data_IF_448987392298
#
_entry.id   IF_448987392298
#
_cell.length_a   1.000
_cell.length_b   1.000
_cell.length_c   1.000
_cell.angle_alpha   90.00
_cell.angle_beta   90.00
_cell.angle_gamma   90.00
#
_symmetry.space_group_name_H-M   'P 1'
#
loop_
_entity.id
_entity.type
_entity.pdbx_description
1 polymer ?
#
# COMPACT_ATOMS: atom_id res chain seq x y z
N UNK A 1 23.96 34.05 -0.96
CA UNK A 1 23.97 32.15 -0.50
C UNK A 1 23.35 32.54 0.81
N UNK A 2 24.44 32.89 1.88
CA UNK A 2 24.32 32.60 2.77
C UNK A 2 22.45 33.21 3.77
N UNK A 3 21.83 34.25 3.11
CA UNK A 3 20.51 34.36 3.09
C UNK A 3 19.62 33.48 2.82
N UNK A 4 20.26 32.52 1.93
CA UNK A 4 18.46 31.18 1.21
C UNK A 4 18.81 30.20 2.33
N UNK A 5 20.32 30.06 2.65
CA UNK A 5 20.02 29.06 4.11
C UNK A 5 20.16 29.29 5.33
N UNK A 6 19.84 30.50 5.80
CA UNK A 6 19.27 31.27 6.80
C UNK A 6 17.82 30.55 6.71
N UNK A 7 17.36 31.39 5.51
CA UNK A 7 15.54 30.64 5.42
C UNK A 7 15.20 29.30 5.30
N UNK A 8 15.91 28.63 5.13
CA UNK A 8 15.98 27.07 5.03
C UNK A 8 16.30 26.32 6.14
N UNK A 9 16.91 26.97 7.09
CA UNK A 9 17.37 26.77 8.53
C UNK A 9 16.03 27.09 9.67
N UNK A 10 15.59 28.67 8.99
CA UNK A 10 13.70 28.85 9.98
C UNK A 10 13.06 27.87 9.75
N UNK A 11 12.77 27.46 8.24
CA UNK A 11 11.92 26.72 8.30
C UNK A 11 12.06 25.51 8.83
N UNK A 12 13.15 24.67 8.88
CA UNK A 12 13.63 23.53 9.49
C UNK A 12 13.21 23.54 11.37
N UNK A 13 13.60 25.19 11.68
CA UNK A 13 13.31 25.64 12.82
C UNK A 13 11.16 25.21 13.20
N UNK A 14 10.84 26.10 12.53
CA UNK A 14 9.59 26.06 12.73
C UNK A 14 8.87 24.47 12.57
N UNK A 15 9.25 24.05 11.35
CA UNK A 15 9.19 22.33 11.00
C UNK A 15 8.92 21.24 12.61
N UNK A 16 10.44 22.31 13.15
CA UNK A 16 10.79 21.20 14.43
C UNK A 16 9.79 21.88 15.52
N UNK A 17 9.50 22.74 15.62
CA UNK A 17 8.43 23.61 17.02
C UNK A 17 6.88 22.70 16.72
N UNK A 18 6.98 23.13 15.48
CA UNK A 18 5.45 22.00 15.06
C UNK A 18 5.51 21.19 15.32
N UNK A 19 6.76 20.11 14.94
CA UNK A 19 6.93 18.90 15.74
C UNK A 19 6.75 18.55 17.00
N UNK A 20 7.22 19.23 17.55
CA UNK A 20 7.57 19.54 19.21
C UNK A 20 6.29 19.85 19.94
N UNK A 21 5.56 20.22 19.60
CA UNK A 21 3.87 20.93 19.63
C UNK A 21 3.28 19.54 19.60
N UNK A 22 3.11 18.87 18.24
CA UNK A 22 2.69 17.28 17.94
C UNK A 22 2.96 16.17 19.03
N UNK A 23 4.66 16.35 18.92
CA UNK A 23 4.93 15.39 19.91
C UNK A 23 4.42 15.61 21.43
N UNK A 24 4.31 16.98 22.11
CA UNK A 24 3.72 17.21 23.31
C UNK A 24 2.56 16.85 23.30
N UNK A 25 1.56 17.11 22.01
CA UNK A 25 0.12 16.72 22.31
C UNK A 25 0.06 15.16 22.46
N UNK A 26 1.05 14.43 21.72
CA UNK A 26 0.86 13.10 21.27
C UNK A 26 1.59 12.57 22.82
N UNK A 27 2.40 13.08 23.57
CA UNK A 27 2.70 13.12 25.38
C UNK A 27 1.89 13.02 26.46
N UNK A 28 0.99 14.27 25.59
CA UNK A 28 -0.41 14.50 26.73
C UNK A 28 -1.40 13.12 26.57
N UNK A 29 -1.21 12.46 25.43
CA UNK A 29 -1.82 11.34 25.34
C UNK A 29 -1.52 10.20 26.18
N UNK A 30 -0.14 9.86 26.15
CA UNK A 30 0.86 8.91 26.57
C UNK A 30 1.00 9.87 28.37
N UNK A 31 0.44 9.08 29.28
CA UNK A 31 0.63 8.73 30.57
C UNK A 31 1.04 7.58 30.92
N UNK A 32 2.75 7.36 30.81
CA UNK A 32 3.21 6.16 30.11
C UNK A 32 3.10 5.12 31.52
N UNK A 33 1.91 5.05 32.10
CA UNK A 33 1.97 3.92 32.95
C UNK A 33 1.08 2.86 33.26
N UNK A 34 -0.11 2.94 32.26
CA UNK A 34 -1.45 2.31 32.26
C UNK A 34 -2.28 1.65 30.96
N UNK A 35 -1.80 2.47 29.92
CA UNK A 35 -2.22 2.00 28.94
C UNK A 35 -1.82 0.98 27.59
N UNK A 36 -1.83 0.51 27.24
CA UNK A 36 -1.22 -0.62 26.52
C UNK A 36 -0.91 -0.30 24.98
N UNK A 37 -0.71 1.24 24.25
CA UNK A 37 -0.79 1.70 23.36
C UNK A 37 0.62 1.93 22.92
N UNK A 38 1.68 1.66 23.35
CA UNK A 38 2.90 2.60 23.45
C UNK A 38 3.26 2.00 22.04
N UNK A 39 3.08 0.65 21.36
CA UNK A 39 3.55 0.35 20.03
C UNK A 39 2.84 1.35 18.99
N UNK A 40 2.08 1.69 19.07
CA UNK A 40 0.89 3.22 18.77
C UNK A 40 1.72 4.43 18.43
N UNK A 41 1.55 4.83 19.43
CA UNK A 41 2.42 6.10 19.82
C UNK A 41 4.05 5.96 19.21
N UNK A 42 4.59 5.05 19.34
CA UNK A 42 6.28 4.81 18.98
C UNK A 42 6.20 4.94 17.36
N UNK A 43 5.04 4.45 17.09
CA UNK A 43 4.82 4.27 15.16
C UNK A 43 4.52 6.10 14.68
N UNK A 44 3.41 6.74 15.61
CA UNK A 44 3.07 8.02 15.25
C UNK A 44 4.19 8.51 15.29
N UNK A 45 5.17 8.76 16.52
CA UNK A 45 6.69 9.45 16.79
C UNK A 45 7.26 9.19 15.48
N UNK A 46 7.53 8.05 15.30
CA UNK A 46 8.61 7.85 13.96
C UNK A 46 7.86 8.15 12.72
N UNK A 47 6.97 8.03 12.23
CA UNK A 47 6.31 8.75 11.17
C UNK A 47 6.20 10.03 11.33
N UNK A 48 5.82 10.91 12.29
CA UNK A 48 5.86 12.13 12.55
C UNK A 48 7.32 12.55 11.87
N UNK A 49 8.18 12.22 12.19
CA UNK A 49 9.37 12.66 11.77
C UNK A 49 9.96 12.83 10.04
N UNK A 50 9.44 11.49 9.64
CA UNK A 50 9.75 11.32 8.13
C UNK A 50 8.56 10.96 7.72
N UNK A 51 7.09 11.79 7.86
CA UNK A 51 6.13 11.53 6.77
C UNK A 51 6.53 12.81 5.10
N UNK A 52 7.23 13.67 5.56
CA UNK A 52 7.60 14.52 4.30
C UNK A 52 8.28 13.39 3.41
N UNK A 53 9.07 11.82 3.52
CA UNK A 53 9.55 10.78 2.92
C UNK A 53 8.49 9.93 2.21
N UNK A 54 7.09 10.02 2.72
CA UNK A 54 6.75 8.76 2.55
C UNK A 54 5.86 9.60 1.08
N UNK A 55 5.60 8.57 0.06
CA UNK A 55 4.74 8.66 -0.54
C UNK A 55 3.36 8.27 -1.06
N UNK A 56 3.15 7.43 0.63
CA UNK A 56 2.11 6.64 0.92
C UNK A 56 0.36 7.13 1.38
N UNK A 57 0.12 6.98 0.82
CA UNK A 57 -1.60 7.61 1.34
C UNK A 57 -1.54 7.88 2.34
N UNK A 58 -1.41 6.34 3.60
CA UNK A 58 -1.34 6.06 4.92
C UNK A 58 -0.18 6.00 5.71
N UNK A 59 0.72 5.98 5.05
CA UNK A 59 1.83 6.19 5.67
C UNK A 59 2.56 4.59 5.64
N UNK A 60 1.66 3.90 4.67
CA UNK A 60 2.10 2.50 4.65
C UNK A 60 3.41 1.96 4.36
N UNK A 61 4.28 2.81 3.76
CA UNK A 61 5.42 2.57 3.54
C UNK A 61 6.38 2.78 5.07
N UNK A 62 6.04 3.65 5.76
CA UNK A 62 6.38 4.26 6.64
C UNK A 62 6.39 2.91 7.72
N UNK A 63 4.95 2.70 8.11
CA UNK A 63 4.57 1.64 8.57
C UNK A 63 5.46 -0.02 8.67
N UNK A 64 5.66 -0.49 7.42
CA UNK A 64 6.43 -1.62 6.82
C UNK A 64 8.15 -1.09 7.39
N UNK A 65 8.45 0.31 7.30
CA UNK A 65 10.34 0.19 7.88
C UNK A 65 10.10 0.20 9.37
N UNK A 66 9.35 0.72 9.93
CA UNK A 66 8.77 0.61 10.92
C UNK A 66 9.11 -0.50 11.83
N UNK A 67 7.61 -1.28 11.67
CA UNK A 67 7.84 -3.05 11.78
C UNK A 67 8.89 -3.97 11.45
N UNK A 68 9.76 -3.63 10.59
CA UNK A 68 10.95 -4.03 10.05
C UNK A 68 12.56 -3.49 10.36
N UNK A 69 12.07 -2.32 11.64
CA UNK A 69 13.29 -1.84 11.88
C UNK A 69 14.42 -1.00 10.98
N UNK A 70 13.76 -0.38 9.86
CA UNK A 70 14.10 0.27 9.14
C UNK A 70 15.14 -0.48 8.02
N UNK A 71 14.65 -1.92 7.70
CA UNK A 71 15.36 -2.86 6.74
C UNK A 71 15.76 -2.34 5.11
N UNK A 72 16.61 -2.60 4.88
CA UNK A 72 17.46 -2.35 3.73
C UNK A 72 17.31 -3.53 2.55
N UNK A 73 17.13 -3.70 1.28
CA UNK A 73 17.14 -4.48 0.69
C UNK A 73 15.85 -5.57 0.43
N UNK A 74 14.85 -5.24 1.28
CA UNK A 74 13.84 -6.24 1.14
C UNK A 74 13.37 -6.38 -0.30
N UNK A 75 11.93 -7.23 -0.53
CA UNK A 75 11.09 -7.43 -1.48
C UNK A 75 9.49 -7.02 -1.26
N UNK A 76 9.19 -6.17 -2.42
CA UNK A 76 8.05 -5.72 -1.82
C UNK A 76 7.22 -6.01 -3.07
N UNK A 77 5.95 -5.82 -2.84
CA UNK A 77 4.75 -6.34 -4.23
C UNK A 77 3.64 -5.57 -4.20
N UNK A 78 3.35 -4.52 -4.97
CA UNK A 78 2.19 -3.79 -5.13
C UNK A 78 1.26 -4.11 -6.17
N UNK A 79 0.02 -4.01 -6.24
CA UNK A 79 -1.68 -4.19 -6.80
C UNK A 79 -1.60 -3.00 -6.88
N UNK A 80 -2.36 -2.26 -7.94
CA UNK A 80 -2.46 -1.08 -7.97
C UNK A 80 -1.31 -0.20 -7.98
N UNK A 81 -0.60 0.09 -8.60
CA UNK A 81 0.67 0.76 -8.55
C UNK A 81 0.20 1.98 -9.17
N UNK A 82 -0.94 2.96 -10.44
CA UNK A 82 -0.92 3.80 -10.52
C UNK A 82 -0.12 4.31 -11.62
N UNK A 83 0.65 5.88 -11.41
CA UNK A 83 1.68 6.09 -12.23
C UNK A 83 2.99 5.65 -11.26
N UNK A 84 3.33 4.69 -10.62
CA UNK A 84 4.38 4.81 -9.96
C UNK A 84 4.67 5.32 -8.56
N UNK A 85 4.05 6.59 -8.24
CA UNK A 85 4.62 7.68 -7.68
C UNK A 85 3.81 8.06 -6.90
N UNK A 86 2.67 8.67 -7.45
CA UNK A 86 1.55 9.36 -6.29
C UNK A 86 0.63 8.05 -5.25
N UNK A 87 0.87 8.70 -4.09
CA UNK A 87 0.30 7.34 -2.99
C UNK A 87 0.97 6.08 -3.22
N UNK A 88 2.05 5.71 -4.23
CA UNK A 88 2.86 4.41 -3.21
C UNK A 88 3.12 4.32 -2.66
N UNK A 89 2.68 3.24 -2.02
CA UNK A 89 2.94 2.17 -0.96
C UNK A 89 4.35 1.74 -1.03
N UNK A 90 5.24 1.83 -1.87
CA UNK A 90 6.69 0.78 -2.00
C UNK A 90 7.57 1.96 -2.90
N UNK A 91 7.36 3.50 -3.48
CA UNK A 91 8.38 3.90 -4.03
C UNK A 91 9.56 3.82 -2.87
N UNK A 92 9.35 4.91 -1.84
CA UNK A 92 9.96 5.41 -0.72
C UNK A 92 11.14 3.91 -0.41
N UNK A 93 10.54 2.68 -0.22
CA UNK A 93 11.33 1.32 -0.06
C UNK A 93 12.23 1.15 -1.29
N UNK A 94 11.76 0.96 -2.39
CA UNK A 94 12.39 0.82 -3.84
C UNK A 94 13.69 2.00 -3.71
N UNK A 95 13.35 3.12 -3.87
CA UNK A 95 14.72 4.44 -4.06
C UNK A 95 15.45 4.71 -3.27
N UNK A 96 15.03 4.67 -1.68
CA UNK A 96 15.91 5.09 -0.54
C UNK A 96 16.20 3.83 -0.13
N UNK A 97 15.15 2.82 0.82
CA UNK A 97 15.54 1.45 1.23
C UNK A 97 16.55 0.34 0.60
N UNK A 98 16.80 0.29 -1.14
CA UNK A 98 17.38 -0.33 -1.85
C UNK A 98 16.59 -1.34 -2.29
N UNK A 99 14.85 -1.39 -2.06
CA UNK A 99 14.23 -3.07 -2.25
C UNK A 99 14.14 -3.18 -3.72
N UNK A 100 14.14 -4.26 -3.99
CA UNK A 100 13.75 -5.11 -5.16
C UNK A 100 11.96 -5.55 -4.90
N UNK A 101 11.18 -5.29 -6.23
CA UNK A 101 9.74 -5.75 -6.17
C UNK A 101 9.40 -5.99 -7.46
N UNK A 102 7.81 -5.98 -7.21
CA UNK A 102 6.97 -6.44 -8.08
C UNK A 102 5.47 -5.71 -8.31
N UNK A 103 5.59 -4.57 -9.40
CA UNK A 103 3.99 -4.24 -9.35
C UNK A 103 2.94 -4.50 -10.34
N UNK A 104 2.11 -4.51 -10.32
CA UNK A 104 0.74 -4.39 -11.43
C UNK A 104 0.27 -3.53 -11.57
N UNK A 105 0.06 -3.40 -12.76
CA UNK A 105 -1.02 -2.24 -12.60
C UNK A 105 -1.83 -2.37 -14.65
N UNK A 106 -3.43 -2.57 -14.37
CA UNK A 106 -4.14 -2.54 -15.63
C UNK A 106 -4.44 -1.80 -16.45
N UNK A 107 -4.70 -0.24 -15.72
CA UNK A 107 -5.13 0.83 -16.58
C UNK A 107 -3.79 1.15 -17.37
N UNK A 108 -4.37 1.36 -18.82
CA UNK A 108 -3.52 1.66 -19.67
C UNK A 108 -3.24 3.31 -19.66
N UNK A 109 -3.91 4.07 -18.83
CA UNK A 109 -3.73 5.36 -19.25
C UNK A 109 -2.29 5.64 -18.11
N UNK A 110 -2.26 4.41 -17.35
CA UNK A 110 -0.65 4.69 -15.89
C UNK A 110 0.65 4.09 -16.61
N UNK A 111 0.62 2.99 -18.22
CA UNK A 111 1.96 2.36 -18.10
C UNK A 111 2.73 2.86 -18.64
N UNK A 112 2.78 4.47 -19.29
CA UNK A 112 3.91 5.18 -19.30
C UNK A 112 4.53 5.49 -18.39
N UNK A 113 3.84 6.09 -17.40
CA UNK A 113 4.46 7.01 -16.69
C UNK A 113 4.54 6.14 -15.42
N UNK A 114 4.08 4.90 -15.31
CA UNK A 114 5.14 3.71 -14.66
C UNK A 114 6.16 3.57 -14.81
N UNK A 115 6.42 2.69 -16.03
CA UNK A 115 7.41 2.33 -16.84
C UNK A 115 8.64 3.41 -16.77
N UNK A 116 8.06 4.64 -16.46
CA UNK A 116 9.24 5.74 -16.34
C UNK A 116 9.45 6.19 -15.17
N UNK A 117 8.76 5.70 -14.02
CA UNK A 117 9.06 5.99 -12.40
C UNK A 117 9.58 5.05 -11.77
N UNK A 118 9.49 3.30 -12.15
CA UNK A 118 9.66 2.11 -11.47
C UNK A 118 10.62 1.88 -12.56
N UNK A 119 11.73 0.90 -11.58
CA UNK A 119 12.77 -0.02 -11.97
C UNK A 119 12.68 -1.36 -11.46
N UNK A 120 11.41 -1.75 -11.10
CA UNK A 120 11.28 -3.26 -10.58
C UNK A 120 10.58 -3.60 -11.75
N UNK A 121 10.17 -4.84 -11.39
CA UNK A 121 9.06 -5.78 -12.36
C UNK A 121 7.74 -4.78 -12.52
N UNK A 122 7.51 -4.85 -13.39
CA UNK A 122 6.23 -4.36 -13.98
C UNK A 122 5.44 -5.26 -14.83
N UNK A 123 3.99 -5.52 -14.21
CA UNK A 123 3.15 -6.05 -15.67
C UNK A 123 1.75 -5.70 -15.41
N UNK A 124 1.29 -5.29 -17.18
CA UNK A 124 0.20 -4.42 -17.23
C UNK A 124 -1.12 -5.57 -17.00
N UNK A 125 -1.03 -6.87 -16.65
CA UNK A 125 -1.83 -7.83 -16.71
C UNK A 125 -2.99 -7.39 -15.23
N UNK A 126 -3.93 -7.77 -15.11
CA UNK A 126 -4.70 -7.70 -13.83
C UNK A 126 -4.84 -8.89 -12.89
N UNK A 127 -3.95 -8.65 -11.71
CA UNK A 127 -3.46 -9.60 -10.96
C UNK A 127 -5.36 -9.78 -10.07
N UNK A 128 -5.53 -11.41 -10.70
CA UNK A 128 -7.22 -11.88 -10.30
C UNK A 128 -7.08 -13.42 -9.88
N UNK A 129 -7.98 -13.83 -10.02
CA UNK A 129 -8.49 -15.24 -9.59
C UNK A 129 -7.87 -16.48 -10.77
N UNK A 130 -7.54 -15.85 -11.80
CA UNK A 130 -6.87 -16.82 -12.59
C UNK A 130 -6.38 -16.28 -13.80
N UNK A 131 -5.00 -17.69 -14.71
CA UNK A 131 -4.39 -17.32 -15.43
C UNK A 131 -5.23 -17.16 -16.79
N UNK A 132 -4.93 -16.11 -18.00
CA UNK A 132 -5.37 -16.11 -18.78
C UNK A 132 -6.57 -15.41 -18.98
N UNK A 133 -7.39 -14.95 -18.12
CA UNK A 133 -9.06 -14.66 -18.89
C UNK A 133 -8.65 -13.23 -19.24
N UNK A 134 -10.22 -12.85 -20.32
CA UNK A 134 -10.31 -11.83 -20.90
C UNK A 134 -11.27 -11.12 -19.86
N UNK A 135 -10.99 -10.14 -19.02
CA UNK A 135 -11.93 -9.14 -18.25
C UNK A 135 -12.33 -8.08 -18.57
N UNK A 136 -13.53 -7.69 -19.02
CA UNK A 136 -13.96 -6.24 -18.96
C UNK A 136 -13.22 -5.72 -17.93
N UNK A 137 -12.37 -4.23 -18.33
CA UNK A 137 -11.82 -3.34 -17.08
C UNK A 137 -12.37 -1.78 -17.28
N UNK A 138 -12.92 -1.33 -16.83
CA UNK A 138 -13.74 0.49 -16.87
C UNK A 138 -11.89 1.10 -16.15
N UNK A 139 -11.86 1.73 -17.22
CA UNK A 139 -10.97 2.51 -16.55
C UNK A 139 -11.62 4.02 -16.15
N UNK A 140 -11.60 4.85 -15.57
CA UNK A 140 -12.19 6.32 -15.15
C UNK A 140 -11.42 7.35 -15.42
N UNK A 141 -12.14 8.62 -15.89
CA UNK A 141 -11.75 9.64 -15.93
C UNK A 141 -10.70 9.82 -14.34
N UNK A 142 -11.25 9.35 -13.30
CA UNK A 142 -10.36 9.88 -12.36
C UNK A 142 -9.66 8.15 -12.32
N UNK A 143 -8.58 8.20 -12.79
CA UNK A 143 -8.15 6.87 -13.18
C UNK A 143 -7.55 6.09 -11.71
N UNK A 144 -7.48 6.66 -10.57
CA UNK A 144 -7.11 6.08 -9.75
C UNK A 144 -8.51 4.95 -9.14
N UNK A 145 -9.39 5.53 -9.93
CA UNK A 145 -11.08 4.73 -9.49
C UNK A 145 -11.16 3.21 -10.14
N UNK A 146 -9.95 2.97 -11.25
CA UNK A 146 -10.49 2.08 -12.54
C UNK A 146 -10.45 0.34 -11.61
N UNK A 147 -11.38 0.01 -12.20
CA UNK A 147 -11.73 -1.48 -11.32
C UNK A 147 -11.90 -2.41 -12.90
N UNK A 148 -12.12 -3.30 -12.01
CA UNK A 148 -13.22 -4.35 -13.68
C UNK A 148 -14.37 -4.35 -13.13
N UNK A 149 -14.86 -3.87 -14.37
CA UNK A 149 -15.99 -3.66 -14.73
C UNK A 149 -17.53 -4.25 -13.55
N UNK A 150 -17.13 -5.31 -13.71
CA UNK A 150 -18.05 -6.40 -12.34
C UNK A 150 -17.83 -5.13 -10.89
N UNK A 151 -16.85 -5.04 -10.66
CA UNK A 151 -16.97 -4.35 -9.58
C UNK A 151 -17.26 -2.67 -9.77
N UNK A 152 -17.81 -2.59 -10.63
CA UNK A 152 -18.04 -0.74 -10.27
C UNK A 152 -18.66 0.03 -9.71
N UNK A 153 -20.20 -0.92 -9.36
CA UNK A 153 -21.31 -0.67 -8.38
C UNK A 153 -20.88 -1.07 -6.98
N UNK A 154 -19.86 -1.64 -6.37
CA UNK A 154 -19.50 -2.36 -5.47
C UNK A 154 -19.23 -1.76 -4.25
N UNK A 155 -18.97 -0.58 -4.49
CA UNK A 155 -18.27 0.64 -3.01
C UNK A 155 -19.10 2.00 -3.29
N UNK A 156 -18.10 2.62 -2.42
CA UNK A 156 -19.06 4.28 -2.47
C UNK A 156 -18.16 5.01 -3.80
N UNK A 157 -17.36 4.53 -5.00
CA UNK A 157 -17.24 5.04 -5.53
C UNK A 157 -17.63 5.08 -7.07
N UNK A 158 -19.08 4.04 -7.06
CA UNK A 158 -19.78 3.80 -8.31
C UNK A 158 -20.63 4.39 -9.05
N UNK A 159 -20.51 6.13 -8.40
CA UNK A 159 -20.68 7.52 -9.13
C UNK A 159 -19.53 7.59 -10.42
N UNK A 160 -18.44 7.61 -9.68
CA UNK A 160 -17.17 7.94 -10.63
C UNK A 160 -16.89 7.38 -11.64
N UNK A 161 -17.21 5.71 -11.42
CA UNK A 161 -17.18 4.83 -11.89
C UNK A 161 -18.23 5.35 -13.50
N UNK A 162 -18.95 5.56 -13.32
CA UNK A 162 -20.20 5.63 -14.59
C UNK A 162 -19.84 5.93 -15.73
N UNK A 163 -18.72 6.93 -16.30
CA UNK A 163 -18.45 7.48 -17.38
C UNK A 163 -17.06 7.06 -17.69
N UNK A 164 -16.51 5.78 -17.15
CA UNK A 164 -15.15 4.88 -17.56
C UNK A 164 -15.31 4.42 -18.77
N UNK A 165 -14.06 4.21 -19.53
CA UNK A 165 -13.90 3.55 -20.64
C UNK A 165 -13.80 2.17 -20.59
N UNK A 166 -14.44 1.23 -21.64
CA UNK A 166 -14.27 -0.56 -21.40
C UNK A 166 -13.43 -0.99 -22.24
N UNK A 167 -12.51 -1.76 -21.83
CA UNK A 167 -11.66 -2.39 -22.37
C UNK A 167 -11.09 -4.24 -21.70
N UNK A 168 -11.35 -5.04 -22.73
CA UNK A 168 -10.40 -5.97 -22.02
C UNK A 168 -8.73 -5.90 -21.66
N UNK A 169 -8.37 -6.67 -20.40
CA UNK A 169 -7.52 -7.24 -19.62
C UNK A 169 -7.53 -8.60 -19.59
N UNK A 170 -6.07 -8.95 -19.73
CA UNK A 170 -5.75 -9.96 -19.61
C UNK A 170 -5.26 -10.39 -18.10
N UNK A 171 -6.10 -11.70 -17.30
CA UNK A 171 -5.51 -11.89 -15.80
C UNK A 171 -4.50 -12.57 -15.91
N UNK A 172 -3.82 -12.25 -14.33
CA UNK A 172 -2.79 -13.38 -13.83
C UNK A 172 -3.49 -13.64 -12.53
N UNK A 173 -2.70 -15.05 -11.75
CA UNK A 173 -2.89 -15.41 -10.48
C UNK A 173 -1.75 -14.49 -9.28
N UNK A 174 -2.07 -14.06 -8.95
CA UNK A 174 -1.32 -13.51 -7.68
C UNK A 174 0.17 -14.43 -7.45
N UNK A 175 0.12 -15.85 -7.62
CA UNK A 175 1.35 -17.05 -7.80
C UNK A 175 1.88 -16.71 -8.86
N UNK A 176 0.94 -16.68 -10.23
CA UNK A 176 1.88 -16.82 -11.49
C UNK A 176 2.55 -15.21 -11.73
N UNK A 177 2.10 -14.26 -11.20
CA UNK A 177 2.46 -13.40 -11.14
C UNK A 177 3.92 -13.22 -10.41
N UNK A 178 3.49 -13.29 -8.89
CA UNK A 178 4.89 -13.85 -8.14
C UNK A 178 6.12 -14.44 -8.89
N UNK A 179 5.72 -15.81 -9.78
CA UNK A 179 6.87 -16.52 -10.39
C UNK A 179 7.21 -15.60 -11.54
N UNK A 180 6.45 -14.94 -12.47
CA UNK A 180 6.57 -14.21 -13.66
C UNK A 180 7.89 -13.02 -12.81
N UNK A 181 8.44 -12.54 -11.95
CA UNK A 181 8.88 -11.57 -11.55
C UNK A 181 10.09 -12.15 -10.54
N UNK A 182 10.71 -13.35 -10.48
CA UNK A 182 11.34 -14.22 -10.43
C UNK A 182 11.16 -13.89 -8.66
N UNK A 183 10.15 -13.07 -7.62
CA UNK A 183 10.17 -12.96 -6.51
C UNK A 183 10.41 -14.03 -5.37
N UNK A 184 11.06 -13.65 -4.34
CA UNK A 184 11.96 -14.62 -3.38
C UNK A 184 10.55 -14.93 -2.67
N UNK A 185 10.85 -16.23 -2.52
CA UNK A 185 9.78 -17.13 -1.25
C UNK A 185 9.64 -16.27 0.11
N UNK A 186 10.25 -15.70 0.57
CA UNK A 186 10.32 -14.72 1.15
C UNK A 186 9.76 -13.04 0.99
N UNK A 187 8.69 -12.59 1.29
CA UNK A 187 8.41 -11.40 1.20
C UNK A 187 8.45 -10.61 2.09
N UNK A 188 8.66 -9.52 2.38
CA UNK A 188 8.73 -8.91 2.95
C UNK A 188 7.20 -7.87 3.38
N UNK A 189 6.72 -7.32 2.37
CA UNK A 189 5.26 -6.51 1.71
C UNK A 189 4.80 -6.50 0.79
N UNK A 190 3.31 -6.93 1.23
CA UNK A 190 2.38 -6.95 0.13
C UNK A 190 1.28 -5.33 -0.06
N UNK A 191 1.31 -4.68 -0.48
CA UNK A 191 0.07 -3.94 -0.79
C UNK A 191 -0.86 -4.46 -1.99
N UNK A 192 -1.92 -4.40 -1.39
CA UNK A 192 -3.07 -4.94 -2.19
C UNK A 192 -4.23 -3.55 -2.27
N UNK A 193 -4.10 -2.95 -3.42
CA UNK A 193 -4.91 -1.76 -3.75
C UNK A 193 -5.80 -1.96 -5.17
N UNK A 194 -6.92 -2.84 -5.22
CA UNK A 194 -7.30 -2.81 -6.47
C UNK A 194 -8.63 -2.49 -6.74
N UNK A 195 -9.24 -1.34 -5.74
CA UNK A 195 -10.35 -1.24 -6.34
C UNK A 195 -11.93 -2.37 -5.97
N UNK A 196 -11.56 -3.23 -5.02
CA UNK A 196 -12.75 -4.19 -4.95
C UNK A 196 -12.31 -5.62 -4.74
N UNK A 197 -11.23 -6.25 -5.63
CA UNK A 197 -10.30 -7.67 -5.89
C UNK A 197 -10.01 -7.98 -4.80
N UNK A 198 -9.40 -7.70 -4.09
CA UNK A 198 -8.40 -8.10 -2.74
C UNK A 198 -8.82 -9.28 -1.91
N UNK A 199 -10.04 -9.67 -1.47
CA UNK A 199 -10.49 -10.63 -1.11
C UNK A 199 -10.61 -11.80 -2.32
N UNK A 200 -11.16 -11.42 -3.62
CA UNK A 200 -10.99 -13.04 -4.64
C UNK A 200 -9.30 -13.00 -4.54
N UNK A 201 -8.60 -12.39 -5.24
CA UNK A 201 -7.16 -12.46 -5.06
C UNK A 201 -6.13 -12.94 -3.60
N UNK A 202 -6.79 -12.79 -2.80
CA UNK A 202 -5.80 -13.60 -1.31
C UNK A 202 -6.77 -14.87 -0.80
N UNK A 203 -8.17 -15.21 -1.60
CA UNK A 203 -8.95 -16.03 -1.29
C UNK A 203 -7.86 -17.53 -1.72
N UNK A 204 -7.64 -17.54 -2.81
CA UNK A 204 -7.00 -18.39 -3.14
C UNK A 204 -5.45 -18.36 -3.72
N UNK A 205 -4.55 -17.79 -2.38
CA UNK A 205 -3.24 -17.74 -2.19
C UNK A 205 -2.83 -18.19 -1.35
N UNK A 206 -1.89 -19.25 -1.79
CA UNK A 206 -1.38 -20.35 -1.38
C UNK A 206 -0.22 -19.94 -0.16
N UNK A 207 -0.23 -18.84 1.13
CA UNK A 207 0.54 -18.86 1.83
C UNK A 207 1.65 -19.28 2.38
N UNK A 208 1.28 -20.67 2.13
CA UNK A 208 3.02 -21.65 2.37
C UNK A 208 4.06 -21.91 1.44
N UNK A 209 3.20 -21.51 0.56
CA UNK A 209 4.06 -21.23 -0.95
C UNK A 209 5.18 -20.37 -0.62
N UNK A 210 4.67 -19.01 -0.27
CA UNK A 210 5.22 -17.92 -0.25
C UNK A 210 5.04 -16.96 1.25
N UNK A 211 6.17 -16.55 1.87
CA UNK A 211 6.03 -16.33 3.20
C UNK A 211 5.87 -14.64 3.33
N UNK A 212 4.74 -14.21 3.26
CA UNK A 212 4.88 -12.50 3.41
C UNK A 212 4.81 -12.20 4.88
N UNK A 213 5.35 -11.34 5.08
CA UNK A 213 5.90 -10.48 6.51
C UNK A 213 4.57 -9.69 6.79
N UNK A 214 4.65 -8.44 6.19
CA UNK A 214 3.73 -7.46 6.32
C UNK A 214 2.38 -7.53 4.98
N UNK A 215 1.21 -7.08 5.16
CA UNK A 215 0.47 -6.79 3.87
C UNK A 215 -0.19 -5.52 4.61
N UNK A 216 -0.72 -4.52 3.90
CA UNK A 216 -2.01 -3.93 3.40
C UNK A 216 -2.62 -4.02 2.30
N UNK A 217 -3.97 -4.42 3.22
CA UNK A 217 -5.25 -4.58 2.01
C UNK A 217 -6.39 -3.85 2.04
N UNK A 218 -6.38 -2.69 1.34
CA UNK A 218 -8.02 -1.86 0.88
C UNK A 218 -9.02 -2.77 1.24
N UNK A 219 -10.14 -1.82 1.90
CA UNK A 219 -11.57 -2.72 1.91
C UNK A 219 -12.39 -1.74 1.50
N UNK A 220 -11.99 0.13 1.65
CA UNK A 220 -12.99 1.14 1.70
C UNK A 220 -14.61 1.11 2.33
N UNK A 221 -14.54 0.75 3.55
CA UNK A 221 -15.22 0.07 4.87
C UNK A 221 -16.16 -0.68 3.75
N UNK A 222 -16.18 -1.29 2.81
CA UNK A 222 -17.39 -2.41 2.67
C UNK A 222 -17.33 -3.24 3.55
N UNK A 223 -18.28 -4.45 3.81
CA UNK A 223 -18.70 -5.36 4.31
C UNK A 223 -17.16 -6.49 3.99
N UNK A 224 -17.01 -6.74 2.51
CA UNK A 224 -15.81 -7.23 2.40
C UNK A 224 -14.63 -7.60 3.52
N UNK A 225 -14.55 -6.16 4.81
CA UNK A 225 -13.49 -6.10 5.28
C UNK A 225 -13.38 -7.23 6.57
N UNK A 226 -14.38 -7.53 6.71
CA UNK A 226 -14.93 -8.80 7.41
C UNK A 226 -14.41 -10.27 6.73
N UNK A 227 -14.22 -10.60 5.70
CA UNK A 227 -14.22 -11.54 4.90
C UNK A 227 -12.80 -11.47 4.60
N UNK A 228 -12.26 -10.49 4.38
CA UNK A 228 -10.87 -10.39 4.34
C UNK A 228 -9.89 -10.30 5.65
N UNK A 229 -10.70 -10.08 7.04
CA UNK A 229 -10.18 -10.26 8.14
C UNK A 229 -10.26 -11.67 8.45
N UNK A 230 -11.21 -12.23 8.27
CA UNK A 230 -11.14 -14.04 8.40
C UNK A 230 -10.29 -14.97 7.98
N UNK A 231 -10.08 -14.30 6.70
CA UNK A 231 -9.01 -14.75 5.72
C UNK A 231 -7.87 -14.69 6.61
N UNK A 232 -7.26 -13.65 6.50
CA UNK A 232 -6.01 -13.26 6.97
C UNK A 232 -5.62 -13.57 8.34
N UNK A 233 -6.57 -13.77 9.64
CA UNK A 233 -6.68 -14.54 10.53
C UNK A 233 -6.27 -15.91 10.82
N UNK A 234 -6.81 -16.66 9.38
CA UNK A 234 -7.02 -18.16 9.18
C UNK A 234 -5.81 -18.71 8.99
N UNK A 235 -5.06 -17.64 8.52
CA UNK A 235 -3.62 -17.43 7.67
C UNK A 235 -2.36 -16.69 8.71
N UNK A 236 -2.73 -16.82 9.87
CA UNK A 236 -1.96 -16.39 11.01
C UNK A 236 -1.31 -15.00 10.68
N UNK A 237 -2.46 -14.18 10.20
CA UNK A 237 -2.04 -12.71 10.11
C UNK A 237 -2.87 -12.14 11.22
N UNK A 238 -2.36 -10.74 12.19
CA UNK A 238 -2.99 -10.12 13.17
C UNK A 238 -3.27 -8.71 12.08
N UNK A 239 -4.55 -7.95 12.74
CA UNK A 239 -4.00 -6.52 12.55
C UNK A 239 -3.34 -5.94 13.39
N UNK A 240 -2.86 -4.75 12.40
CA UNK A 240 -2.02 -3.69 13.49
C UNK A 240 -2.85 -2.06 12.86
N UNK A 241 -2.94 -1.46 14.04
CA UNK A 241 -3.09 0.11 14.32
C UNK A 241 -4.68 0.48 12.97
N UNK A 242 -5.74 -0.45 13.44
CA UNK A 242 -6.75 -0.15 12.94
C UNK A 242 -7.01 1.01 12.98
N UNK A 243 -6.92 1.70 14.54
CA UNK A 243 -7.59 3.14 14.74
C UNK A 243 -7.31 3.89 13.38
N UNK A 244 -6.00 3.85 13.16
CA UNK A 244 -5.82 4.82 12.14
C UNK A 244 -4.94 4.36 10.41
N UNK A 245 -5.61 2.90 10.49
CA UNK A 245 -5.49 2.65 9.21
C UNK A 245 -6.24 2.74 8.08
N UNK A 246 -7.83 3.38 8.28
CA UNK A 246 -8.72 4.21 7.91
C UNK A 246 -9.39 3.03 7.05
N UNK A 247 -9.17 3.17 5.50
CA UNK A 247 -9.89 2.31 4.70
C UNK A 247 -8.71 1.20 4.37
N UNK A 248 -7.99 1.18 5.06
CA UNK A 248 -7.12 -0.58 4.72
C UNK A 248 -7.35 -1.27 5.87
N UNK A 249 -6.50 -2.32 5.97
CA UNK A 249 -6.60 -2.69 7.13
C UNK A 249 -4.99 -3.24 7.02
N UNK A 250 -3.69 -3.46 8.40
CA UNK A 250 -2.63 -3.77 8.13
C UNK A 250 -2.50 -4.94 8.54
N UNK A 251 -1.12 -5.77 8.20
CA UNK A 251 -1.40 -7.04 8.72
C UNK A 251 -0.13 -7.84 9.65
N UNK A 252 0.08 -7.94 10.34
CA UNK A 252 1.51 -8.74 10.36
C UNK A 252 1.49 -10.27 10.49
N UNK A 253 2.48 -10.83 9.98
CA UNK A 253 2.58 -12.17 10.20
C UNK A 253 2.54 -12.44 11.66
N UNK A 254 2.35 -13.22 12.57
CA UNK A 254 2.02 -14.02 13.96
C UNK A 254 2.82 -15.14 13.63
#
# INVERSE_FOLDING_TARGET
>A
METQFLKVFKSILDVRESLDASIRDIKGVLNPGRDGHGDQVDFLIYAARRAALSNAQLLQDLWVLYELGQKRNGYFVELGACDGSTLSNTLLLEEVFGWQGAVAEPARIWHDKLRAKRTCFITDRCVYTEDGAKLPFNETPEAEFSTLDALSYADLHAGRRRSGVRYDVETVTLRSFLRAADAPRQIEYLSIDTEGSEYDILRDFDFAEYDIRLLTVEHNYTDRRNDICDLMQRNRYRRKFEAFSMFDDWYVKG
#
